data_IF_159239980041
#
_entry.id   IF_159239980041
#
_cell.length_a   1.000
_cell.length_b   1.000
_cell.length_c   1.000
_cell.angle_alpha   90.00
_cell.angle_beta   90.00
_cell.angle_gamma   90.00
#
_symmetry.space_group_name_H-M   'P 1'
#
loop_
_entity.id
_entity.type
_entity.pdbx_description
1 polymer ?
#
# COMPACT_ATOMS: atom_id res chain seq x y z
N UNK A 1 -3.17 36.43 -21.01
CA UNK A 1 -3.12 36.26 -19.76
C UNK A 1 -3.68 34.96 -19.26
N UNK A 2 -3.68 33.38 -18.32
CA UNK A 2 -3.89 33.33 -17.35
C UNK A 2 -5.02 33.37 -16.74
N UNK A 3 -5.93 32.51 -15.83
CA UNK A 3 -5.31 31.69 -15.26
C UNK A 3 -6.71 31.01 -14.04
N UNK A 4 -7.23 29.92 -13.36
CA UNK A 4 -6.59 29.01 -13.91
C UNK A 4 -7.90 28.04 -13.65
N UNK A 5 -7.76 26.73 -13.97
CA UNK A 5 -9.13 25.45 -13.48
C UNK A 5 -8.88 24.84 -12.04
N UNK A 6 -10.17 25.04 -11.24
CA UNK A 6 -9.96 24.55 -9.71
C UNK A 6 -9.55 23.50 -10.06
N UNK A 7 -8.82 22.38 -9.28
CA UNK A 7 -8.87 20.90 -9.45
C UNK A 7 -8.95 20.15 -7.50
N UNK A 8 -10.32 19.65 -7.50
CA UNK A 8 -10.51 19.35 -6.22
C UNK A 8 -9.87 18.05 -5.70
N UNK A 9 -8.68 18.61 -4.72
CA UNK A 9 -8.46 17.30 -4.24
C UNK A 9 -8.87 17.16 -2.70
N UNK A 10 -9.32 16.25 -2.25
CA UNK A 10 -9.41 15.40 -1.42
C UNK A 10 -8.87 14.11 -0.53
N UNK A 11 -7.67 14.76 -0.11
CA UNK A 11 -6.77 13.63 0.89
C UNK A 11 -6.69 14.36 2.19
N UNK A 12 -7.60 13.74 2.77
CA UNK A 12 -7.44 13.40 4.45
C UNK A 12 -7.07 12.40 5.40
N UNK A 13 -5.89 12.78 5.71
CA UNK A 13 -5.80 11.83 7.16
C UNK A 13 -4.50 13.01 7.67
N UNK A 14 -4.91 13.38 8.48
CA UNK A 14 -3.84 13.66 9.98
C UNK A 14 -4.84 13.65 10.99
N UNK A 15 -4.67 13.13 12.63
CA UNK A 15 -5.08 13.33 13.61
C UNK A 15 -4.76 14.45 14.39
N UNK A 16 -6.00 15.61 13.99
CA UNK A 16 -5.61 16.41 15.23
C UNK A 16 -7.32 16.51 16.43
N UNK A 17 -6.84 16.88 17.55
CA UNK A 17 -7.68 16.91 18.62
C UNK A 17 -9.76 16.59 18.22
N UNK A 18 -9.99 15.65 18.28
CA UNK A 18 -11.19 15.44 18.11
C UNK A 18 -12.00 15.67 18.94
N UNK A 19 -12.45 17.10 18.84
CA UNK A 19 -13.63 17.77 19.02
C UNK A 19 -14.55 16.96 18.57
N UNK A 20 -15.11 16.27 18.97
CA UNK A 20 -16.75 15.51 17.91
C UNK A 20 -17.66 16.78 17.62
N UNK A 21 -17.23 17.36 16.28
CA UNK A 21 -18.43 17.64 15.90
C UNK A 21 -19.34 17.19 15.46
N UNK A 22 -20.73 17.19 16.65
CA UNK A 22 -21.93 16.36 16.14
C UNK A 22 -22.15 15.91 14.68
N UNK A 23 -21.91 14.21 14.44
CA UNK A 23 -21.56 13.64 13.01
C UNK A 23 -23.14 13.88 12.69
N UNK A 24 -23.25 15.39 11.56
CA UNK A 24 -25.04 15.28 11.17
C UNK A 24 -25.57 14.24 10.39
N UNK A 25 -26.38 13.70 11.47
CA UNK A 25 -27.31 12.70 11.19
C UNK A 25 -27.43 12.38 9.69
N UNK A 26 -27.57 12.99 8.99
CA UNK A 26 -27.87 13.27 7.32
C UNK A 26 -26.41 11.81 6.78
N UNK A 27 -25.68 12.21 7.65
CA UNK A 27 -24.12 11.73 6.91
C UNK A 27 -24.15 10.28 7.30
N UNK A 28 -24.37 9.50 8.27
CA UNK A 28 -24.49 8.50 8.19
C UNK A 28 -25.68 7.52 7.37
N UNK A 29 -26.50 8.61 7.45
CA UNK A 29 -28.05 8.37 6.56
C UNK A 29 -27.54 8.01 4.96
N UNK A 30 -26.96 8.82 4.57
CA UNK A 30 -26.56 8.64 2.98
C UNK A 30 -25.46 7.39 3.02
N UNK A 31 -25.16 7.41 3.70
CA UNK A 31 -23.63 6.12 3.69
C UNK A 31 -24.43 4.75 3.77
N UNK A 32 -25.60 4.65 4.80
CA UNK A 32 -26.44 3.39 5.26
C UNK A 32 -27.42 3.52 3.86
N UNK A 33 -27.62 4.40 3.54
CA UNK A 33 -28.77 5.10 2.22
C UNK A 33 -28.06 3.98 0.62
N UNK A 34 -26.61 4.44 1.00
CA UNK A 34 -25.71 4.16 -0.28
C UNK A 34 -25.37 2.12 -0.31
N UNK A 35 -25.12 2.09 0.99
CA UNK A 35 -24.95 0.61 0.98
C UNK A 35 -25.68 -0.28 0.72
N UNK A 36 -27.54 0.10 1.59
CA UNK A 36 -28.21 -0.30 1.08
C UNK A 36 -29.20 -0.82 -0.43
N UNK A 37 -28.70 0.06 -1.18
CA UNK A 37 -28.65 0.15 -2.61
C UNK A 37 -27.69 -0.31 -3.31
N UNK A 38 -26.39 -0.22 -2.72
CA UNK A 38 -25.40 -0.43 -3.68
C UNK A 38 -24.42 -1.79 -2.66
N UNK A 39 -25.50 -2.70 -2.18
CA UNK A 39 -25.26 -4.46 -1.46
C UNK A 39 -23.67 -4.85 -2.48
N UNK A 40 -23.98 -5.02 -3.69
CA UNK A 40 -23.43 -5.78 -4.57
C UNK A 40 -22.17 -5.28 -4.60
N UNK A 41 -21.63 -3.93 -4.36
CA UNK A 41 -20.56 -2.93 -4.43
C UNK A 41 -19.80 -2.59 -3.04
N UNK A 42 -20.20 -3.34 -1.73
CA UNK A 42 -19.80 -3.02 -0.86
C UNK A 42 -19.36 -4.65 0.23
N UNK A 43 -18.45 -4.55 0.77
CA UNK A 43 -18.12 -5.51 1.46
C UNK A 43 -17.55 -4.85 3.19
N UNK A 44 -18.71 -5.70 4.40
CA UNK A 44 -18.49 -4.69 5.88
C UNK A 44 -18.93 -5.92 6.85
N UNK A 45 -17.80 -5.82 7.36
CA UNK A 45 -17.82 -6.99 8.56
C UNK A 45 -16.90 -5.99 9.95
N UNK A 46 -18.15 -6.03 10.96
CA UNK A 46 -18.01 -5.25 12.52
C UNK A 46 -18.02 -5.78 12.79
N UNK A 47 -16.82 -6.39 14.01
CA UNK A 47 -16.76 -7.03 15.38
C UNK A 47 -16.43 -6.01 16.45
N UNK A 48 -16.87 -5.88 17.89
CA UNK A 48 -16.91 -5.71 19.08
C UNK A 48 -16.96 -6.52 19.89
N UNK A 49 -15.57 -6.91 20.93
CA UNK A 49 -14.87 -7.69 21.66
C UNK A 49 -15.63 -9.08 21.21
N UNK A 50 -14.69 -9.17 20.30
CA UNK A 50 -15.34 -10.86 19.35
C UNK A 50 -16.49 -10.79 18.50
N UNK A 51 -17.63 -10.10 19.13
CA UNK A 51 -19.20 -10.31 18.74
C UNK A 51 -19.38 -9.87 17.40
N UNK A 52 -19.73 -10.83 16.09
CA UNK A 52 -20.43 -9.92 15.62
C UNK A 52 -21.23 -9.07 15.31
N UNK A 53 -21.52 -8.01 15.07
CA UNK A 53 -22.41 -6.73 15.08
C UNK A 53 -23.24 -6.75 14.04
N UNK A 54 -22.15 -6.58 12.97
CA UNK A 54 -22.84 -6.78 11.37
C UNK A 54 -21.86 -7.27 10.30
N UNK A 55 -22.20 -7.90 9.37
CA UNK A 55 -21.72 -8.49 8.22
C UNK A 55 -22.52 -8.21 6.85
N UNK A 56 -21.92 -8.18 5.52
CA UNK A 56 -22.16 -8.14 4.76
C UNK A 56 -21.25 -8.14 3.54
N UNK A 57 -21.36 -9.29 2.54
CA UNK A 57 -20.76 -9.85 1.83
C UNK A 57 -18.97 -9.97 2.28
N UNK A 58 -19.40 -10.55 3.75
CA UNK A 58 -17.97 -10.42 4.61
C UNK A 58 -17.20 -10.92 4.12
N UNK A 59 -16.83 -12.34 3.18
CA UNK A 59 -16.51 -13.32 2.61
C UNK A 59 -16.02 -12.91 0.53
N UNK A 60 -16.32 -11.61 0.15
CA UNK A 60 -16.54 -11.53 -1.13
C UNK A 60 -14.94 -10.50 -1.31
N UNK A 61 -14.02 -11.26 -2.25
CA UNK A 61 -12.97 -10.42 -2.62
C UNK A 61 -13.22 -9.49 -3.57
N UNK A 62 -12.54 -8.12 -2.61
CA UNK A 62 -12.62 -7.21 -3.03
C UNK A 62 -11.19 -6.10 -2.84
N UNK A 63 -10.71 -5.05 -3.76
CA UNK A 63 -9.65 -4.44 -4.06
C UNK A 63 -8.96 -3.79 -2.96
N UNK A 64 -7.88 -4.47 -2.36
CA UNK A 64 -7.49 -3.71 -1.25
C UNK A 64 -6.88 -2.23 -1.31
N UNK A 65 -6.51 -2.53 -2.40
CA UNK A 65 -5.25 -1.32 -2.52
C UNK A 65 -4.47 -1.05 -1.59
N UNK A 66 -3.79 0.05 -1.25
CA UNK A 66 -2.57 0.31 -0.19
C UNK A 66 -3.08 -0.70 1.43
N UNK A 67 -4.20 -0.94 1.43
CA UNK A 67 -4.55 -1.72 2.48
C UNK A 67 -3.67 -2.93 2.41
N UNK A 68 -2.96 -3.71 1.72
CA UNK A 68 -1.99 -4.56 1.51
C UNK A 68 -0.90 -4.25 2.05
N UNK A 69 -0.53 -2.76 2.78
CA UNK A 69 0.80 -2.32 3.02
C UNK A 69 0.29 -3.06 4.67
N UNK A 70 -0.47 -3.54 5.19
CA UNK A 70 -0.94 -4.31 6.15
C UNK A 70 0.38 -5.47 6.74
N UNK A 71 0.52 -6.12 5.29
CA UNK A 71 1.49 -7.47 5.22
C UNK A 71 2.78 -7.41 5.27
N UNK A 72 2.95 -6.33 5.01
CA UNK A 72 4.51 -5.68 4.48
C UNK A 72 4.68 -5.02 6.44
N UNK A 73 4.11 -4.18 7.13
CA UNK A 73 4.39 -4.03 8.22
C UNK A 73 3.97 -5.30 9.39
N UNK A 74 3.39 -6.16 9.24
CA UNK A 74 3.36 -7.66 9.73
C UNK A 74 4.39 -8.25 10.18
N UNK A 75 5.01 -8.19 8.55
CA UNK A 75 6.01 -8.62 8.38
C UNK A 75 7.87 -7.81 9.17
N UNK A 76 7.54 -6.45 9.40
CA UNK A 76 8.19 -5.49 9.79
C UNK A 76 8.67 -5.86 10.84
N UNK A 77 7.10 -6.16 11.74
CA UNK A 77 7.54 -6.15 13.04
C UNK A 77 7.63 -7.24 13.21
N UNK A 78 7.56 -8.70 13.03
CA UNK A 78 8.11 -10.09 12.87
C UNK A 78 9.84 -10.12 13.24
N UNK A 79 10.52 -9.25 11.58
CA UNK A 79 11.59 -9.58 11.51
C UNK A 79 12.48 -8.93 12.74
N UNK A 80 12.14 -7.19 13.13
CA UNK A 80 12.41 -6.52 13.87
C UNK A 80 12.46 -6.92 15.28
N UNK A 81 11.22 -7.86 15.83
CA UNK A 81 11.28 -8.27 17.28
C UNK A 81 11.86 -9.56 17.76
N UNK A 82 12.35 -10.36 16.01
CA UNK A 82 13.34 -11.70 16.33
C UNK A 82 14.70 -11.01 16.00
N UNK A 83 15.02 -9.79 15.75
CA UNK A 83 15.89 -8.84 15.67
C UNK A 83 16.95 -9.07 14.22
N UNK A 84 16.27 -9.69 12.89
CA UNK A 84 16.41 -10.71 12.38
C UNK A 84 16.87 -9.16 10.86
N UNK A 85 16.35 -7.79 11.48
CA UNK A 85 16.43 -6.70 11.01
C UNK A 85 16.98 -5.58 11.77
N UNK A 86 17.31 -4.50 11.90
CA UNK A 86 17.44 -3.34 12.92
C UNK A 86 16.73 -2.40 12.33
N UNK A 87 15.65 -2.27 13.14
CA UNK A 87 14.89 -1.03 12.52
C UNK A 87 15.29 0.06 13.22
N UNK A 88 16.38 0.29 14.00
CA UNK A 88 17.15 1.78 13.96
C UNK A 88 18.54 1.81 12.80
N UNK A 89 18.74 0.97 11.99
CA UNK A 89 19.30 1.41 10.90
C UNK A 89 19.19 2.37 10.25
N UNK A 90 20.02 3.36 9.65
CA UNK A 90 19.99 4.59 8.84
C UNK A 90 19.84 3.76 6.80
N UNK A 91 19.14 4.10 6.16
CA UNK A 91 19.23 4.10 4.92
C UNK A 91 18.69 5.11 4.08
N UNK A 92 20.09 5.25 3.07
CA UNK A 92 20.44 6.44 2.34
C UNK A 92 18.84 6.27 1.18
N UNK A 93 18.77 7.70 1.13
CA UNK A 93 17.19 7.99 0.61
C UNK A 93 17.40 8.04 -1.16
N UNK A 94 18.68 7.75 -1.77
CA UNK A 94 19.07 7.09 -2.74
C UNK A 94 18.38 5.43 -3.25
N UNK A 95 18.14 5.01 -2.07
CA UNK A 95 17.87 3.34 -2.29
C UNK A 95 16.34 3.25 -1.89
N UNK A 96 15.94 4.44 -1.76
CA UNK A 96 14.05 4.62 -1.55
C UNK A 96 13.76 4.91 -3.18
N UNK A 97 14.84 5.85 -3.66
CA UNK A 97 14.24 6.49 -5.68
C UNK A 97 14.71 5.66 -6.11
N UNK A 98 14.53 3.90 -6.11
CA UNK A 98 15.05 3.01 -6.87
C UNK A 98 13.34 2.51 -7.00
N UNK A 99 12.51 3.02 -6.03
CA UNK A 99 11.48 2.23 -5.74
C UNK A 99 10.43 3.04 -6.00
N UNK A 100 10.56 4.71 -6.68
CA UNK A 100 9.89 5.61 -6.64
C UNK A 100 9.99 6.18 -8.03
N UNK A 101 8.25 5.51 -8.45
CA UNK A 101 7.77 6.56 -9.74
C UNK A 101 6.72 7.74 -10.02
N UNK A 102 7.53 9.01 -10.37
CA UNK A 102 6.80 10.06 -9.77
C UNK A 102 5.06 9.83 -10.46
N UNK A 103 4.33 10.91 -9.87
CA UNK A 103 2.97 11.04 -10.16
C UNK A 103 2.27 9.64 -9.97
N UNK A 104 2.62 8.46 -9.15
CA UNK A 104 1.96 7.33 -9.07
C UNK A 104 1.51 6.56 -7.56
N UNK A 105 1.36 7.00 -6.61
CA UNK A 105 0.75 7.11 -4.98
C UNK A 105 0.53 8.28 -4.96
N UNK A 106 0.09 9.34 -5.51
CA UNK A 106 -0.96 10.60 -5.10
C UNK A 106 0.25 12.04 -4.18
N UNK A 107 1.20 11.69 -4.57
CA UNK A 107 2.50 12.35 -3.52
C UNK A 107 2.81 12.09 -2.48
N UNK A 108 1.88 10.42 -2.15
CA UNK A 108 1.99 9.58 -0.79
C UNK A 108 4.06 9.94 -0.49
N UNK A 109 4.87 9.68 -0.89
CA UNK A 109 6.09 9.39 -1.03
C UNK A 109 7.02 10.90 -0.81
N UNK A 110 6.61 11.62 -1.15
CA UNK A 110 7.19 13.22 -1.49
C UNK A 110 6.63 14.22 -0.45
N UNK A 111 5.28 13.67 0.19
CA UNK A 111 4.73 14.26 1.08
C UNK A 111 5.42 13.77 2.46
N UNK A 112 5.68 12.19 2.60
CA UNK A 112 6.61 11.65 3.67
C UNK A 112 7.93 12.51 3.74
N UNK A 113 8.79 12.34 2.59
CA UNK A 113 9.88 12.64 2.87
C UNK A 113 9.98 13.85 3.10
N UNK A 114 8.90 15.04 2.94
CA UNK A 114 8.74 16.58 3.49
C UNK A 114 8.74 16.50 5.01
N UNK A 115 7.71 15.73 5.28
CA UNK A 115 7.64 15.31 6.75
C UNK A 115 8.30 14.90 7.80
N UNK A 116 9.52 13.93 7.24
CA UNK A 116 10.76 13.21 7.85
C UNK A 116 12.18 14.51 7.72
N UNK A 117 11.81 15.22 6.72
CA UNK A 117 13.05 16.56 6.88
C UNK A 117 12.33 17.08 7.55
N UNK A 118 11.47 17.71 8.11
CA UNK A 118 10.59 18.52 9.04
C UNK A 118 10.84 18.40 10.83
N UNK A 119 10.29 17.49 10.78
CA UNK A 119 10.86 16.55 11.92
C UNK A 119 12.04 16.30 12.23
N UNK A 120 13.36 16.87 11.59
CA UNK A 120 14.41 15.71 11.81
C UNK A 120 14.66 14.90 11.81
N UNK A 121 13.96 14.00 11.31
CA UNK A 121 14.33 12.50 11.21
C UNK A 121 15.46 12.00 10.23
N UNK A 122 15.64 12.94 9.07
CA UNK A 122 16.46 12.52 7.81
C UNK A 122 18.15 13.65 8.35
N UNK A 123 18.74 12.26 8.23
CA UNK A 123 20.58 12.84 8.70
C UNK A 123 21.41 12.67 7.65
N UNK A 124 22.40 13.37 7.17
CA UNK A 124 23.17 12.82 6.03
C UNK A 124 22.72 12.06 4.46
N UNK A 125 21.74 12.71 4.20
CA UNK A 125 20.60 11.90 3.25
C UNK A 125 20.15 10.75 3.65
N UNK A 126 19.75 10.05 4.79
CA UNK A 126 19.20 8.91 5.08
C UNK A 126 18.59 8.97 6.04
N UNK A 127 17.80 7.79 6.51
CA UNK A 127 16.27 7.83 7.20
C UNK A 127 16.28 6.73 7.91
N UNK A 128 15.68 6.19 9.46
CA UNK A 128 15.66 5.47 10.00
C UNK A 128 15.02 4.43 9.00
N UNK A 129 14.89 2.74 9.22
CA UNK A 129 14.26 1.98 8.75
C UNK A 129 12.82 2.14 9.38
N UNK A 130 12.43 2.08 10.70
CA UNK A 130 11.16 2.46 11.43
C UNK A 130 10.39 3.48 11.04
N UNK A 131 11.49 4.44 10.69
CA UNK A 131 10.31 5.59 9.63
C UNK A 131 10.27 5.61 8.53
N UNK A 132 10.81 4.70 7.74
CA UNK A 132 10.45 3.63 6.45
C UNK A 132 9.20 3.29 6.62
N UNK A 133 9.00 2.63 7.41
CA UNK A 133 7.71 1.39 7.67
C UNK A 133 6.29 2.58 8.12
N UNK A 134 7.25 3.37 9.00
CA UNK A 134 5.80 4.63 9.22
C UNK A 134 5.87 5.64 8.08
N UNK A 135 6.05 5.40 7.03
CA UNK A 135 6.02 6.32 5.93
C UNK A 135 4.67 5.65 4.63
N UNK A 136 5.97 3.79 5.16
CA UNK A 136 4.25 3.22 4.10
C UNK A 136 3.22 3.08 4.66
N UNK A 137 2.82 3.32 6.19
CA UNK A 137 1.82 3.59 6.97
C UNK A 137 0.83 4.08 6.86
N UNK A 138 1.60 5.51 7.50
CA UNK A 138 1.67 6.58 7.97
C UNK A 138 0.61 7.88 6.29
N UNK A 139 1.66 8.02 5.40
CA UNK A 139 1.48 8.35 3.89
C UNK A 139 1.12 7.33 2.80
N UNK A 140 0.95 6.13 3.25
CA UNK A 140 0.69 5.29 2.10
C UNK A 140 1.83 5.15 0.96
N UNK A 141 3.48 5.57 1.34
CA UNK A 141 4.40 5.60 0.19
C UNK A 141 4.44 4.09 -0.54
N UNK A 142 4.20 4.61 -1.84
CA UNK A 142 4.46 3.10 -2.26
C UNK A 142 5.79 2.77 -2.64
N UNK A 143 7.20 3.86 -2.68
CA UNK A 143 8.52 3.42 -3.06
C UNK A 143 9.19 2.75 -1.32
N UNK A 144 8.46 3.01 -0.20
CA UNK A 144 8.55 2.64 1.04
C UNK A 144 8.06 1.42 0.70
N UNK A 145 6.97 1.11 0.32
CA UNK A 145 6.46 -0.24 0.38
C UNK A 145 7.37 -1.35 0.05
N UNK A 146 7.84 -0.79 -1.65
CA UNK A 146 8.41 -2.17 -2.21
C UNK A 146 9.63 -2.18 -2.12
N UNK A 147 10.39 -0.91 -1.24
CA UNK A 147 11.79 -1.22 -0.84
C UNK A 147 12.12 -2.01 0.51
N UNK A 148 10.68 -1.91 1.27
CA UNK A 148 10.48 -2.91 2.35
C UNK A 148 10.18 -4.37 1.94
N UNK A 149 9.28 -4.20 1.23
CA UNK A 149 9.03 -6.15 0.57
C UNK A 149 10.08 -6.34 0.10
N UNK A 150 11.27 -5.96 -0.51
CA UNK A 150 12.49 -6.45 -1.42
C UNK A 150 13.40 -6.81 0.13
N UNK A 151 13.93 -5.91 0.73
CA UNK A 151 14.39 -5.97 2.45
C UNK A 151 13.75 -7.15 2.93
N UNK A 152 12.61 -7.58 3.20
CA UNK A 152 12.15 -8.41 4.36
C UNK A 152 12.00 -9.61 3.39
N UNK A 153 12.18 -9.75 2.01
CA UNK A 153 11.56 -10.60 1.33
C UNK A 153 10.23 -10.98 0.70
N UNK A 154 10.11 -10.77 -0.34
CA UNK A 154 8.71 -10.86 -0.72
C UNK A 154 8.10 -12.15 -0.51
N UNK A 155 8.75 -13.36 -0.50
CA UNK A 155 8.16 -14.74 -0.10
C UNK A 155 7.59 -14.39 1.39
N UNK A 156 8.64 -13.84 2.48
CA UNK A 156 8.17 -13.72 3.80
C UNK A 156 7.09 -13.09 4.27
N UNK A 157 6.70 -11.85 3.57
CA UNK A 157 5.66 -11.28 3.43
C UNK A 157 4.28 -12.19 2.76
N UNK A 158 4.38 -12.74 1.62
CA UNK A 158 3.23 -13.50 1.15
C UNK A 158 3.32 -14.65 2.15
N UNK A 159 4.27 -15.63 2.98
CA UNK A 159 3.84 -16.34 3.76
C UNK A 159 3.21 -15.71 4.91
N UNK A 160 2.97 -14.86 5.24
CA UNK A 160 1.77 -14.00 6.16
C UNK A 160 0.57 -14.47 6.14
N UNK A 161 0.06 -14.77 5.09
CA UNK A 161 -1.45 -14.98 4.39
C UNK A 161 -1.47 -16.30 5.27
N UNK A 162 -0.55 -17.30 5.20
CA UNK A 162 -1.06 -18.85 5.85
C UNK A 162 -0.82 -18.54 7.24
N UNK A 163 0.48 -17.97 7.75
CA UNK A 163 0.33 -17.53 9.00
C UNK A 163 -0.79 -17.08 9.92
N UNK A 164 -1.61 -16.13 8.94
CA UNK A 164 -2.45 -15.67 9.70
C UNK A 164 -3.90 -16.36 9.51
N UNK A 165 -3.71 -17.60 8.73
CA UNK A 165 -4.95 -18.17 8.21
C UNK A 165 -6.02 -17.60 7.28
N UNK A 166 -4.92 -17.05 6.31
CA UNK A 166 -6.16 -16.12 5.97
C UNK A 166 -6.78 -17.18 4.25
N UNK A 167 -7.52 -17.64 4.46
CA UNK A 167 -8.12 -18.92 3.59
C UNK A 167 -8.67 -18.13 2.01
N UNK A 168 -8.66 -17.07 1.94
CA UNK A 168 -8.92 -15.87 1.27
C UNK A 168 -8.68 -14.55 0.68
N UNK A 169 -7.18 -14.70 0.52
CA UNK A 169 -6.56 -13.95 0.01
C UNK A 169 -5.59 -14.08 -1.64
N UNK A 170 -5.76 -12.89 -2.36
CA UNK A 170 -5.46 -13.01 -3.57
C UNK A 170 -3.53 -12.83 -3.11
N UNK A 171 -2.54 -13.11 -4.72
CA UNK A 171 -1.30 -12.82 -4.29
C UNK A 171 -0.75 -11.51 -3.98
N UNK A 172 -0.25 -11.22 -2.74
CA UNK A 172 0.67 -10.05 -3.38
C UNK A 172 0.92 -8.76 -4.65
N UNK A 173 0.17 -7.83 -4.75
CA UNK A 173 0.50 -7.51 -6.07
C UNK A 173 1.88 -6.02 -5.85
N UNK A 174 2.91 -6.30 -6.51
CA UNK A 174 3.67 -5.18 -6.90
C UNK A 174 3.11 -3.87 -7.18
N UNK A 175 3.11 -2.66 -6.46
CA UNK A 175 2.41 -1.19 -6.48
C UNK A 175 2.96 -0.18 -7.61
N UNK A 176 4.41 -0.38 -7.38
CA UNK A 176 5.25 0.26 -8.63
C UNK A 176 5.69 -0.65 -9.80
N UNK A 177 6.04 -1.91 -9.52
CA UNK A 177 6.73 -2.55 -10.31
C UNK A 177 5.81 -2.89 -11.57
N UNK A 178 4.45 -3.58 -11.06
CA UNK A 178 3.58 -3.58 -12.18
C UNK A 178 3.29 -2.57 -12.76
N UNK A 179 3.88 -1.24 -13.06
CA UNK A 179 3.70 -0.45 -13.74
C UNK A 179 4.85 -0.02 -15.13
N UNK A 180 5.78 -0.82 -14.49
CA UNK A 180 6.98 -1.10 -15.06
C UNK A 180 6.66 -1.87 -16.89
N UNK A 181 6.07 -3.22 -16.41
CA UNK A 181 5.81 -4.05 -17.31
C UNK A 181 5.29 -3.38 -18.86
N UNK A 182 5.04 -2.13 -18.69
CA UNK A 182 4.88 -1.55 -20.11
C UNK A 182 6.06 -0.94 -21.29
N UNK A 183 7.31 -0.84 -19.80
CA UNK A 183 8.54 -0.84 -20.94
C UNK A 183 8.94 -1.21 -21.84
N UNK A 184 8.62 -2.66 -22.23
CA UNK A 184 9.21 -3.38 -23.13
C UNK A 184 10.48 -3.23 -23.71
N UNK A 185 11.67 -3.42 -23.33
CA UNK A 185 12.58 -2.82 -23.72
C UNK A 185 13.25 -3.82 -24.91
N UNK A 186 12.70 -4.98 -24.69
CA UNK A 186 13.29 -5.66 -25.85
C UNK A 186 12.50 -5.57 -27.76
N UNK A 187 11.39 -4.59 -27.44
CA UNK A 187 10.91 -4.39 -28.47
C UNK A 187 9.86 -5.69 -29.15
N UNK A 188 9.18 -6.18 -28.50
CA UNK A 188 8.87 -7.52 -28.13
C UNK A 188 7.49 -7.17 -29.22
N UNK A 189 6.82 -7.73 -29.86
CA UNK A 189 5.20 -7.46 -30.26
C UNK A 189 4.32 -8.14 -29.07
N UNK A 190 3.59 -6.76 -29.39
CA UNK A 190 2.04 -6.88 -27.74
C UNK A 190 1.71 -8.04 -27.66
N UNK A 191 1.26 -8.42 -28.62
CA UNK A 191 0.41 -10.03 -28.81
C UNK A 191 0.98 -11.41 -28.06
N UNK A 192 2.68 -10.59 -28.11
CA UNK A 192 3.55 -12.41 -27.66
C UNK A 192 3.83 -11.88 -25.50
N UNK A 193 3.81 -10.44 -25.40
CA UNK A 193 4.11 -10.21 -24.81
C UNK A 193 2.32 -10.36 -23.43
N UNK A 194 1.05 -9.74 -23.96
CA UNK A 194 -0.39 -10.64 -23.73
C UNK A 194 -0.46 -11.74 -23.51
N UNK A 195 0.38 -12.91 -24.38
CA UNK A 195 0.25 -14.16 -24.59
C UNK A 195 1.13 -14.82 -23.58
N UNK A 196 1.89 -14.32 -22.91
CA UNK A 196 2.78 -14.92 -22.11
C UNK A 196 2.26 -14.14 -20.86
N UNK A 197 1.91 -13.24 -20.14
CA UNK A 197 0.85 -12.52 -19.08
C UNK A 197 0.00 -13.51 -18.96
N UNK A 198 -1.41 -13.82 -19.98
CA UNK A 198 -2.51 -14.54 -19.94
C UNK A 198 -1.71 -16.50 -19.81
N UNK A 199 -0.70 -16.69 -19.31
CA UNK A 199 -0.14 -18.00 -19.19
C UNK A 199 0.45 -17.89 -17.81
N UNK A 200 0.26 -16.78 -17.51
CA UNK A 200 0.98 -16.80 -15.86
C UNK A 200 -0.31 -16.93 -15.01
N UNK A 201 0.22 -17.54 -13.54
CA UNK A 201 -0.97 -17.87 -12.73
C UNK A 201 -0.36 -16.15 -11.99
N UNK A 202 -1.48 -15.81 -11.17
CA UNK A 202 -1.59 -14.91 -10.49
C UNK A 202 0.02 -14.32 -9.65
N UNK A 203 0.18 -15.48 -9.10
CA UNK A 203 1.53 -15.53 -7.99
C UNK A 203 2.83 -15.93 -8.98
N UNK A 204 2.37 -15.77 -9.85
CA UNK A 204 4.06 -15.84 -11.32
C UNK A 204 3.83 -14.43 -11.46
N UNK A 205 2.72 -13.80 -12.07
CA UNK A 205 2.69 -12.88 -12.41
C UNK A 205 3.54 -12.05 -11.47
N UNK A 206 2.92 -11.91 -9.85
CA UNK A 206 3.23 -10.50 -9.13
C UNK A 206 4.86 -10.85 -8.91
N UNK A 207 5.24 -12.30 -9.01
CA UNK A 207 6.49 -12.64 -8.53
C UNK A 207 7.56 -12.25 -9.75
N UNK A 208 7.23 -12.48 -11.32
CA UNK A 208 7.77 -12.13 -12.33
C UNK A 208 7.94 -9.99 -12.41
N UNK A 209 6.93 -9.87 -12.04
CA UNK A 209 6.81 -8.07 -11.95
C UNK A 209 7.94 -7.77 -11.01
N UNK A 210 7.94 -7.85 -9.62
CA UNK A 210 8.72 -7.62 -8.54
C UNK A 210 10.23 -8.05 -8.76
N UNK A 211 10.58 -9.09 -9.40
CA UNK A 211 12.26 -8.77 -10.20
C UNK A 211 12.62 -7.87 -10.87
N UNK A 212 11.41 -7.23 -11.59
CA UNK A 212 12.21 -6.51 -12.42
C UNK A 212 12.50 -4.63 -12.27
N UNK A 213 12.29 -4.25 -10.80
CA UNK A 213 13.22 -3.21 -10.07
C UNK A 213 14.47 -3.68 -9.42
N UNK A 214 14.25 -5.04 -9.22
CA UNK A 214 15.77 -5.37 -8.40
C UNK A 214 16.82 -5.34 -9.41
N UNK A 215 16.77 -5.54 -10.46
CA UNK A 215 17.98 -5.97 -11.20
C UNK A 215 17.96 -4.76 -12.77
#
# INVERSE_FOLDING_TARGET
MKNIRFIAFVLAIFCSKFSVAPIKTDSCRFFLKFINTNKNKVALFITQNDTVVARLNEDKIMPLASTVKIMVAIEFAKQASAGVINEDEYVAITELDKYYLPNTDGDAHPTWLTYEKENKNIKNDSVKLLDIARGMIMFSSNANTEFLMDLLGFDNVKNNIQLLGLKKHTALYPLVSSLFMYQNPKAAKQEKIIKAIKKMSEEEYCKNIFAFIIN
#
